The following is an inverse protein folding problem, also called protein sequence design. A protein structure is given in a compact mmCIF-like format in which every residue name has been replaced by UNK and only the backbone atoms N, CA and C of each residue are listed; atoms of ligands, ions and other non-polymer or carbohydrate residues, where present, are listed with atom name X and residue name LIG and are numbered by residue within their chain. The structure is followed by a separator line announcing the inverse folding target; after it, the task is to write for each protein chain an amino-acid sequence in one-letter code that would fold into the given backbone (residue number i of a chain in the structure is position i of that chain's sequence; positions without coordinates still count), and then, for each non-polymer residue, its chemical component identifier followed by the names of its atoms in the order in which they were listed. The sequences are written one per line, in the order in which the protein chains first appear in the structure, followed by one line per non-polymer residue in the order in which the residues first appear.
data_IF_873488091518
#
_entry.id   IF_873488091518
#
_cell.length_a   1.000
_cell.length_b   1.000
_cell.length_c   1.000
_cell.angle_alpha   90.00
_cell.angle_beta   90.00
_cell.angle_gamma   90.00
#
_symmetry.space_group_name_H-M   'P 1'
#
loop_
_entity.id
_entity.type
_entity.pdbx_description
1 polymer ?
#
# COMPACT_ATOMS: atom_id res chain seq x y z
N UNK A 1 -11.64 -37.31 -5.05
CA UNK A 1 -11.69 -36.29 -5.66
C UNK A 1 -10.70 -34.89 -5.75
N UNK A 2 -9.78 -34.87 -6.88
CA UNK A 2 -8.53 -33.85 -6.60
C UNK A 2 -9.12 -32.61 -6.60
N UNK A 3 -8.79 -31.64 -5.84
CA UNK A 3 -9.54 -30.32 -6.27
C UNK A 3 -8.71 -29.56 -7.18
N UNK A 4 -9.37 -29.31 -8.04
CA UNK A 4 -8.60 -28.42 -9.29
C UNK A 4 -8.23 -26.85 -8.66
N UNK A 5 -6.88 -26.52 -8.45
CA UNK A 5 -6.11 -25.80 -7.91
C UNK A 5 -6.02 -24.44 -8.74
N UNK A 6 -7.10 -24.10 -9.60
CA UNK A 6 -6.56 -23.37 -10.67
C UNK A 6 -7.54 -21.73 -9.75
N UNK A 7 -6.93 -21.35 -9.22
CA UNK A 7 -7.80 -20.09 -9.49
C UNK A 7 -7.58 -18.46 -10.11
N UNK A 8 -7.53 -19.17 -10.90
CA UNK A 8 -7.21 -17.85 -12.39
C UNK A 8 -8.68 -18.65 -13.24
N UNK A 9 -9.50 -18.66 -13.11
CA UNK A 9 -10.42 -19.48 -14.06
C UNK A 9 -10.72 -17.56 -15.87
N UNK A 10 -10.99 -16.75 -15.09
CA UNK A 10 -10.76 -15.70 -16.02
C UNK A 10 -9.80 -14.77 -15.77
N UNK A 11 -8.83 -15.06 -16.30
CA UNK A 11 -7.11 -14.37 -16.36
C UNK A 11 -7.21 -12.64 -17.12
N UNK A 12 -8.49 -12.45 -17.57
CA UNK A 12 -8.46 -11.12 -18.83
C UNK A 12 -8.99 -10.30 -18.15
N UNK A 13 -9.96 -10.76 -17.55
CA UNK A 13 -11.04 -10.30 -16.14
C UNK A 13 -10.52 -9.60 -14.29
N UNK A 14 -9.78 -10.65 -14.53
CA UNK A 14 -9.54 -10.70 -12.75
C UNK A 14 -7.98 -9.79 -13.39
N UNK A 15 -6.84 -10.25 -14.05
CA UNK A 15 -6.07 -9.53 -14.07
C UNK A 15 -6.57 -7.63 -14.39
N UNK A 16 -7.04 -7.35 -15.16
CA UNK A 16 -7.40 -6.21 -16.24
C UNK A 16 -7.66 -5.29 -14.63
N UNK A 17 -8.59 -5.75 -13.90
CA UNK A 17 -9.41 -4.87 -12.55
C UNK A 17 -8.81 -4.99 -11.75
N UNK A 18 -7.85 -6.32 -11.27
CA UNK A 18 -6.96 -5.62 -9.92
C UNK A 18 -5.46 -5.09 -10.19
N UNK A 19 -5.19 -5.24 -11.55
CA UNK A 19 -4.32 -4.22 -11.86
C UNK A 19 -4.68 -2.74 -12.27
N UNK A 20 -5.68 -2.64 -12.47
CA UNK A 20 -5.95 -1.07 -12.79
C UNK A 20 -6.64 -0.77 -11.33
N UNK A 21 -6.96 -1.19 -10.40
CA UNK A 21 -7.12 -1.16 -9.18
C UNK A 21 -6.05 -0.91 -8.46
N UNK A 22 -5.08 -1.83 -8.29
CA UNK A 22 -3.62 -1.88 -7.36
C UNK A 22 -2.81 -0.66 -7.80
N UNK A 23 -2.63 -0.43 -9.82
CA UNK A 23 -1.48 0.32 -10.43
C UNK A 23 -2.39 1.87 -9.96
N UNK A 24 -3.38 2.31 -9.84
CA UNK A 24 -3.96 3.58 -8.94
C UNK A 24 -3.82 4.13 -7.60
N UNK A 25 -3.97 2.66 -7.03
CA UNK A 25 -3.53 3.22 -5.83
C UNK A 25 -1.97 3.57 -5.05
N UNK A 26 -1.11 2.66 -6.70
CA UNK A 26 0.17 2.58 -6.13
C UNK A 26 0.73 3.92 -6.69
N UNK A 27 -0.18 4.61 -7.60
CA UNK A 27 0.08 5.68 -8.40
C UNK A 27 0.26 6.90 -7.20
N UNK A 28 -0.90 6.94 -6.48
CA UNK A 28 -1.75 7.47 -5.56
C UNK A 28 -0.32 7.51 -4.47
N UNK A 29 0.42 6.17 -4.27
CA UNK A 29 1.23 5.87 -2.83
C UNK A 29 3.04 6.74 -3.41
N UNK A 30 2.97 6.92 -4.65
CA UNK A 30 4.50 7.20 -5.13
C UNK A 30 4.08 8.92 -5.04
N UNK A 31 3.10 9.65 -5.70
CA UNK A 31 2.91 11.03 -5.01
C UNK A 31 2.99 10.76 -3.79
N UNK A 32 2.44 10.84 -2.76
CA UNK A 32 2.48 10.57 -1.55
C UNK A 32 3.86 10.59 -1.33
N UNK A 33 4.71 9.61 -1.64
CA UNK A 33 6.10 9.60 -0.86
C UNK A 33 7.30 10.45 -1.63
N UNK A 34 6.82 10.74 -3.01
CA UNK A 34 7.27 11.96 -3.88
C UNK A 34 7.59 13.25 -2.64
N UNK A 35 5.96 13.85 -2.29
CA UNK A 35 5.76 15.07 -2.08
C UNK A 35 6.71 15.03 -0.15
N UNK A 36 6.52 13.79 0.14
CA UNK A 36 7.27 13.44 1.93
C UNK A 36 8.45 13.67 1.64
N UNK A 37 9.33 12.75 0.64
CA UNK A 37 10.04 12.53 0.34
C UNK A 37 11.20 14.44 -0.26
N UNK A 38 10.22 15.14 -0.49
CA UNK A 38 10.97 16.37 -1.07
C UNK A 38 10.56 17.48 0.23
N UNK A 39 9.75 16.92 1.21
CA UNK A 39 9.42 18.12 2.26
C UNK A 39 10.98 17.71 3.14
N UNK A 40 11.00 16.30 3.53
CA UNK A 40 12.32 15.65 4.18
C UNK A 40 13.26 16.28 3.58
N UNK A 41 13.77 16.44 2.55
CA UNK A 41 15.06 16.38 1.78
C UNK A 41 15.41 18.17 2.08
N UNK A 42 14.56 19.12 1.77
CA UNK A 42 14.57 20.43 1.99
C UNK A 42 14.63 20.92 3.36
N UNK A 43 13.64 20.05 4.27
CA UNK A 43 13.94 20.29 5.64
C UNK A 43 15.40 19.98 6.51
N UNK A 44 16.24 18.25 5.89
CA UNK A 44 17.24 18.13 6.71
C UNK A 44 18.47 19.15 5.80
N UNK A 45 18.10 19.75 4.39
CA UNK A 45 19.01 20.70 4.40
C UNK A 45 19.06 22.22 5.34
N UNK A 46 17.76 22.41 5.54
CA UNK A 46 18.02 23.32 6.35
C UNK A 46 18.34 23.48 7.71
N UNK A 47 17.63 21.53 8.64
CA UNK A 47 18.73 21.52 9.60
C UNK A 47 19.96 21.67 9.15
N UNK A 48 21.02 21.29 8.43
CA UNK A 48 22.28 21.45 8.48
C UNK A 48 22.69 22.91 8.08
N UNK A 49 22.18 23.36 7.32
CA UNK A 49 22.35 25.02 7.15
C UNK A 49 22.69 25.47 8.82
N UNK A 50 21.62 25.33 9.52
CA UNK A 50 21.57 25.82 10.98
C UNK A 50 22.56 25.25 11.58
N UNK A 51 22.97 24.00 11.41
CA UNK A 51 24.37 23.26 12.29
C UNK A 51 25.64 23.82 11.86
N UNK A 52 25.79 24.38 10.79
CA UNK A 52 26.81 24.61 10.34
C UNK A 52 27.01 26.13 10.56
N UNK A 53 25.95 27.28 10.74
CA UNK A 53 26.33 28.54 11.23
C UNK A 53 26.38 28.88 12.32
N UNK A 54 25.48 27.99 13.15
CA UNK A 54 25.94 27.70 14.84
C UNK A 54 26.94 27.30 15.09
N UNK A 55 27.76 26.50 14.47
CA UNK A 55 28.95 25.58 15.13
C UNK A 55 30.05 26.72 14.41
N UNK A 56 30.04 27.67 13.43
CA UNK A 56 30.78 28.36 13.51
C UNK A 56 30.80 29.80 14.47
N UNK A 57 29.50 29.96 14.67
CA UNK A 57 29.05 31.27 15.81
C UNK A 57 29.81 30.58 17.26
N UNK A 58 29.54 29.63 17.64
CA UNK A 58 29.98 29.01 18.63
C UNK A 58 31.82 28.82 18.85
N UNK A 59 32.18 28.45 17.66
CA UNK A 59 33.89 28.36 17.63
C UNK A 59 34.32 29.26 17.51
N UNK A 60 33.92 31.03 17.04
CA UNK A 60 33.98 32.07 17.19
C UNK A 60 34.58 32.80 18.47
N UNK A 61 32.95 32.43 19.30
CA UNK A 61 32.50 32.87 20.81
C UNK A 61 33.29 31.89 21.68
N UNK A 62 34.17 30.87 21.34
CA UNK A 62 34.95 30.36 22.02
C UNK A 62 36.45 30.90 21.84
N UNK A 63 37.01 31.08 20.36
CA UNK A 63 37.99 31.50 20.03
C UNK A 63 38.10 33.15 21.28
N UNK A 64 36.83 34.00 21.05
CA UNK A 64 36.85 35.33 21.66
C UNK A 64 36.87 35.00 22.94
N UNK A 65 36.49 34.44 23.25
CA UNK A 65 36.40 33.84 25.07
C UNK A 65 38.20 33.52 25.37
N UNK A 66 38.66 32.58 24.67
CA UNK A 66 40.12 32.25 25.59
C UNK A 66 41.08 33.27 24.52
N UNK A 67 40.77 34.30 24.55
CA UNK A 67 41.79 35.95 24.10
C UNK A 67 41.14 37.07 25.60
N UNK A 68 40.10 36.83 26.10
CA UNK A 68 39.49 37.69 27.12
C UNK A 68 39.74 36.87 28.59
N UNK A 69 39.58 37.78 29.41
CA UNK A 69 40.95 37.86 30.90
C UNK A 69 39.14 37.12 31.88
N UNK A 70 38.31 37.92 31.83
CA UNK A 70 37.14 37.57 32.28
C UNK A 70 36.52 36.48 32.69
N UNK A 71 36.62 35.72 33.70
CA UNK A 71 36.59 34.09 34.49
C UNK A 71 34.92 33.76 33.79
N UNK A 72 33.57 34.82 33.79
CA UNK A 72 32.64 34.63 33.93
C UNK A 72 32.37 34.52 32.55
N UNK A 73 32.77 35.27 31.91
CA UNK A 73 32.28 35.10 30.03
C UNK A 73 32.94 33.69 29.49
N UNK A 74 34.02 33.00 30.14
CA UNK A 74 34.98 31.65 29.70
C UNK A 74 33.70 30.49 30.16
N UNK A 75 32.95 30.78 31.16
CA UNK A 75 32.18 29.96 32.24
C UNK A 75 30.68 30.10 31.00
N UNK A 76 30.19 30.93 30.85
CA UNK A 76 28.91 31.24 29.84
C UNK A 76 29.34 30.43 28.42
N UNK A 77 30.40 30.93 28.09
CA UNK A 77 30.92 30.42 26.49
C UNK A 77 30.78 28.63 26.19
N UNK A 78 31.21 28.29 27.29
CA UNK A 78 31.58 26.76 27.57
C UNK A 78 30.19 25.92 28.30
N UNK A 79 29.13 26.59 28.47
CA UNK A 79 27.79 26.12 28.61
C UNK A 79 27.29 26.50 27.30
N UNK A 80 27.45 27.66 26.80
CA UNK A 80 26.65 27.47 24.96
C UNK A 80 27.11 26.32 24.37
N UNK A 81 28.69 26.13 24.61
CA UNK A 81 29.43 24.96 23.45
C UNK A 81 28.53 23.76 24.03
N UNK A 82 28.53 23.58 25.26
CA UNK A 82 27.57 22.01 25.67
C UNK A 82 26.69 22.09 24.98
N UNK A 83 25.53 22.93 25.01
CA UNK A 83 24.55 23.31 24.56
C UNK A 83 24.43 23.08 23.13
N UNK A 84 25.10 23.66 22.13
CA UNK A 84 25.56 23.38 20.43
C UNK A 84 25.71 21.73 21.03
N UNK A 85 26.36 21.10 21.44
CA UNK A 85 27.26 19.77 20.94
C UNK A 85 25.67 18.94 21.50
N UNK A 86 24.57 18.79 21.88
CA UNK A 86 23.57 18.07 22.35
C UNK A 86 22.49 18.87 21.47
N UNK A 87 22.46 19.91 20.88
CA UNK A 87 21.62 20.18 19.82
C UNK A 87 21.86 20.12 18.67
N UNK A 88 23.42 19.43 18.20
CA UNK A 88 23.57 18.93 17.50
C UNK A 88 23.69 17.42 17.08
N UNK A 89 23.82 17.07 18.04
CA UNK A 89 23.41 15.53 18.31
C UNK A 89 21.99 15.21 18.15
N UNK A 90 21.05 15.95 18.94
CA UNK A 90 19.60 15.40 18.49
C UNK A 90 19.18 16.19 17.18
N UNK A 91 19.99 17.32 16.74
CA UNK A 91 19.44 17.27 15.18
C UNK A 91 19.85 16.09 14.13
N UNK A 92 21.22 15.92 14.53
CA UNK A 92 21.46 14.37 13.21
C UNK A 92 20.75 12.87 14.14
N UNK A 93 19.76 12.99 15.02
CA UNK A 93 18.71 11.62 15.73
C UNK A 93 17.77 12.35 14.51
N UNK A 94 17.32 13.97 14.50
CA UNK A 94 16.06 13.64 13.88
C UNK A 94 16.08 13.23 12.06
N UNK A 95 17.36 14.01 11.87
CA UNK A 95 17.62 13.48 10.11
C UNK A 95 17.68 12.15 10.17
N UNK A 96 18.45 11.15 10.83
CA UNK A 96 18.18 10.42 11.22
C UNK A 96 16.91 9.57 10.97
N UNK A 97 15.75 9.98 12.07
CA UNK A 97 14.60 9.27 12.06
C UNK A 97 13.74 9.60 10.78
N UNK A 98 14.20 10.58 10.23
CA UNK A 98 12.81 10.93 9.18
C UNK A 98 13.54 9.81 8.07
N UNK A 99 14.95 9.68 7.96
CA UNK A 99 14.67 8.58 6.66
C UNK A 99 14.39 7.41 7.13
N UNK A 100 14.45 6.63 8.21
CA UNK A 100 14.02 5.32 8.86
C UNK A 100 12.59 5.74 8.76
N UNK A 101 11.76 7.07 9.24
CA UNK A 101 10.34 7.23 9.03
C UNK A 101 9.71 6.69 7.30
N UNK A 102 10.62 7.81 6.61
CA UNK A 102 10.44 7.42 4.91
C UNK A 102 10.48 6.05 4.43
N UNK A 103 11.74 5.38 4.74
CA UNK A 103 11.54 4.32 4.74
C UNK A 103 10.34 3.29 5.42
N UNK A 104 9.69 3.55 6.60
CA UNK A 104 8.78 2.62 7.05
C UNK A 104 7.84 2.68 5.98
N UNK A 105 7.04 4.17 5.76
CA UNK A 105 5.75 4.40 5.14
C UNK A 105 6.20 3.97 3.46
N UNK A 106 6.95 3.53 3.21
CA UNK A 106 7.40 2.88 1.91
C UNK A 106 7.06 1.72 2.32
N UNK A 107 7.56 0.82 3.00
CA UNK A 107 6.92 -0.23 3.76
C UNK A 107 5.35 -0.67 3.74
N UNK A 108 4.90 0.18 4.20
CA UNK A 108 3.82 0.21 4.95
C UNK A 108 3.02 0.05 3.48
N UNK A 109 3.00 0.84 2.38
CA UNK A 109 2.23 1.11 1.56
C UNK A 109 2.50 -0.32 0.30
N UNK A 110 3.77 -0.64 0.79
CA UNK A 110 4.14 -2.07 -0.19
C UNK A 110 3.43 -3.55 0.18
N UNK A 111 3.19 -3.14 1.81
CA UNK A 111 2.89 -4.61 2.32
C UNK A 111 0.77 -4.18 2.42
N UNK A 112 0.56 -3.12 2.20
CA UNK A 112 -0.90 -2.80 2.14
C UNK A 112 -1.04 -3.02 0.67
N UNK A 113 -0.22 -2.75 -0.23
CA UNK A 113 -0.60 -3.36 -1.53
C UNK A 113 -0.39 -4.27 -2.13
N UNK A 114 0.46 -5.53 -1.44
CA UNK A 114 0.36 -6.62 -1.21
C UNK A 114 -0.76 -7.13 -0.96
N UNK A 115 -1.36 -7.10 0.75
CA UNK A 115 -2.16 -7.58 1.26
C UNK A 115 -3.95 -7.21 0.30
N UNK A 116 -4.01 -6.05 -0.09
CA UNK A 116 -4.99 -5.43 -1.20
C UNK A 116 -5.12 -6.48 -2.62
N UNK A 117 -3.90 -6.67 -3.08
CA UNK A 117 -3.53 -7.39 -4.01
C UNK A 117 -4.54 -8.84 -4.15
N UNK A 118 -3.97 -9.74 -2.95
CA UNK A 118 -4.09 -11.25 -2.84
C UNK A 118 -6.41 -10.91 -2.04
N UNK A 119 -6.27 -9.95 -1.38
CA UNK A 119 -7.94 -9.90 -1.65
C UNK A 119 -8.35 -9.57 -2.21
N UNK A 120 -7.61 -9.04 -3.47
CA UNK A 120 -8.71 -8.92 -5.12
C UNK A 120 -8.64 -9.81 -5.42
N UNK A 121 -7.52 -10.94 -5.70
CA UNK A 121 -7.51 -12.08 -6.35
C UNK A 121 -8.60 -12.75 -5.63
N UNK A 122 -8.18 -13.21 -3.98
CA UNK A 122 -9.50 -14.08 -4.15
C UNK A 122 -10.91 -13.74 -3.86
N UNK A 123 -11.33 -12.47 -3.73
CA UNK A 123 -12.72 -11.94 -3.97
C UNK A 123 -12.95 -12.28 -5.99
N UNK A 124 -12.28 -11.74 -6.54
CA UNK A 124 -12.46 -12.17 -7.77
C UNK A 124 -12.67 -13.67 -8.66
N UNK A 125 -12.10 -14.39 -7.82
CA UNK A 125 -12.20 -15.82 -7.62
C UNK A 125 -13.47 -16.43 -7.55
N UNK A 126 -13.97 -15.88 -6.26
CA UNK A 126 -15.33 -16.04 -6.25
C UNK A 126 -16.49 -15.78 -6.50
N UNK A 127 -16.01 -14.54 -7.60
CA UNK A 127 -16.83 -14.43 -8.42
C UNK A 127 -16.99 -14.65 -10.09
N UNK A 128 -15.97 -15.28 -10.61
CA UNK A 128 -15.36 -15.43 -12.21
C UNK A 128 -15.85 -17.43 -11.57
N UNK A 129 -15.23 -17.86 -10.49
CA UNK A 129 -16.28 -18.89 -10.91
C UNK A 129 -17.48 -19.50 -11.07
N UNK A 130 -18.62 -18.95 -10.53
CA UNK A 130 -19.64 -18.89 -10.87
C UNK A 130 -20.01 -18.40 -12.35
N UNK A 131 -19.52 -17.45 -12.19
CA UNK A 131 -19.69 -16.69 -13.34
C UNK A 131 -19.41 -17.86 -14.97
N UNK A 132 -18.43 -18.74 -15.03
CA UNK A 132 -18.03 -19.74 -15.61
C UNK A 132 -18.95 -20.87 -15.92
N UNK A 133 -19.57 -21.25 -14.71
CA UNK A 133 -20.57 -22.29 -14.31
C UNK A 133 -21.31 -21.78 -15.36
N UNK A 134 -22.24 -20.75 -14.58
CA UNK A 134 -23.29 -20.06 -15.38
C UNK A 134 -23.43 -19.84 -17.07
N UNK A 135 -22.04 -19.29 -17.36
CA UNK A 135 -21.83 -19.41 -18.79
C UNK A 135 -22.14 -20.43 -19.43
N UNK A 136 -21.08 -21.92 -18.67
CA UNK A 136 -21.29 -22.95 -19.59
C UNK A 136 -22.64 -23.57 -19.53
N UNK A 137 -24.07 -23.36 -18.22
CA UNK A 137 -25.30 -23.39 -18.53
C UNK A 137 -26.04 -22.79 -19.60
N UNK A 138 -25.68 -21.79 -19.83
CA UNK A 138 -26.39 -20.94 -21.07
C UNK A 138 -25.73 -21.50 -22.49
N UNK A 139 -24.79 -22.00 -22.71
CA UNK A 139 -24.12 -22.78 -23.43
C UNK A 139 -24.41 -23.72 -24.20
N UNK A 140 -24.78 -24.92 -23.23
CA UNK A 140 -25.47 -26.14 -23.37
C UNK A 140 -27.18 -25.92 -23.25
N UNK A 141 -27.52 -24.67 -23.28
CA UNK A 141 -28.81 -24.86 -23.71
C UNK A 141 -29.37 -24.14 -25.11
N UNK A 142 -28.46 -23.24 -25.47
CA UNK A 142 -27.79 -22.94 -26.44
C UNK A 142 -27.52 -23.47 -27.43
N UNK A 143 -26.96 -24.75 -27.38
CA UNK A 143 -26.39 -26.09 -28.33
C UNK A 143 -27.87 -27.08 -28.21
N UNK A 144 -28.88 -26.71 -27.12
CA UNK A 144 -30.05 -27.54 -27.16
C UNK A 144 -29.59 -28.93 -26.64
N UNK A 145 -28.74 -28.67 -25.66
CA UNK A 145 -28.76 -29.79 -24.79
C UNK A 145 -28.98 -29.56 -23.74
N UNK A 146 -29.65 -30.65 -22.43
CA UNK A 146 -29.59 -30.31 -21.23
C UNK A 146 -28.49 -29.99 -20.06
N UNK A 147 -28.44 -28.85 -19.37
CA UNK A 147 -27.66 -28.19 -18.40
C UNK A 147 -27.79 -29.14 -17.51
N UNK A 148 -25.80 -29.52 -17.29
CA UNK A 148 -25.79 -30.60 -15.51
C UNK A 148 -25.73 -29.43 -14.32
N UNK A 149 -26.94 -28.54 -13.92
CA UNK A 149 -26.98 -28.22 -12.86
C UNK A 149 -26.45 -28.71 -11.60
N UNK A 150 -25.25 -27.67 -11.01
CA UNK A 150 -24.77 -28.11 -9.51
C UNK A 150 -24.41 -27.14 -8.85
N UNK A 151 -24.75 -27.71 -7.60
CA UNK A 151 -24.74 -26.27 -6.48
C UNK A 151 -23.06 -25.59 -6.25
N UNK A 152 -23.26 -24.38 -6.41
CA UNK A 152 -22.41 -23.55 -6.31
C UNK A 152 -21.29 -23.87 -4.63
N UNK A 153 -20.01 -23.08 -4.60
CA UNK A 153 -19.47 -23.58 -3.73
C UNK A 153 -19.99 -22.01 -2.54
N UNK A 154 -19.90 -22.82 -1.17
CA UNK A 154 -20.47 -22.14 -0.24
C UNK A 154 -20.01 -20.61 -0.18
N UNK A 155 -18.75 -20.32 -0.49
CA UNK A 155 -18.40 -18.72 -0.56
C UNK A 155 -18.87 -18.22 -1.83
N UNK A 156 -19.22 -18.36 -2.84
CA UNK A 156 -19.04 -17.79 -3.64
C UNK A 156 -20.66 -16.65 -3.86
N UNK A 157 -20.38 -15.46 -4.71
CA UNK A 157 -20.73 -14.38 -4.44
C UNK A 157 -22.27 -14.19 -5.16
N UNK A 158 -22.13 -15.43 -6.58
CA UNK A 158 -23.15 -15.11 -7.35
C UNK A 158 -24.47 -16.20 -6.80
N UNK A 159 -24.68 -16.43 -5.52
CA UNK A 159 -25.29 -17.75 -5.37
C UNK A 159 -27.31 -17.91 -5.88
N UNK A 160 -27.60 -16.26 -5.70
CA UNK A 160 -28.83 -15.80 -6.25
C UNK A 160 -29.02 -16.08 -7.53
N UNK A 161 -28.34 -15.22 -8.38
CA UNK A 161 -28.19 -15.02 -9.67
C UNK A 161 -28.14 -16.81 -10.05
N UNK A 162 -27.42 -17.46 -9.60
CA UNK A 162 -26.97 -18.93 -9.96
C UNK A 162 -28.51 -19.76 -9.35
N UNK A 163 -29.21 -19.59 -8.45
CA UNK A 163 -30.70 -19.95 -7.97
C UNK A 163 -32.05 -19.58 -9.13
N UNK A 164 -31.64 -18.23 -9.49
CA UNK A 164 -32.80 -18.04 -10.32
C UNK A 164 -32.38 -18.09 -11.99
N UNK A 165 -31.34 -18.73 -11.93
CA UNK A 165 -30.92 -19.12 -13.43
C UNK A 165 -31.56 -20.74 -13.47
N UNK A 166 -31.14 -21.43 -12.96
CA UNK A 166 -31.76 -22.59 -11.75
C UNK A 166 -33.11 -23.23 -12.43
N UNK A 167 -33.74 -22.26 -11.62
CA UNK A 167 -35.03 -22.14 -11.78
C UNK A 167 -35.80 -21.53 -12.95
N UNK A 168 -35.21 -21.24 -13.67
CA UNK A 168 -35.34 -20.78 -15.59
C UNK A 168 -35.23 -22.25 -16.44
N UNK A 169 -34.03 -22.72 -15.84
CA UNK A 169 -33.99 -23.84 -16.51
C UNK A 169 -35.27 -24.97 -16.04
N UNK A 170 -35.29 -24.82 -14.94
CA UNK A 170 -36.10 -26.17 -14.77
C UNK A 170 -37.79 -25.68 -15.15
N UNK A 171 -37.93 -24.43 -15.40
CA UNK A 171 -39.19 -24.13 -15.73
C UNK A 171 -39.17 -24.36 -17.58
N UNK A 172 -38.08 -24.20 -18.34
CA UNK A 172 -38.04 -24.10 -19.95
C UNK A 172 -38.26 -25.92 -19.79
N UNK A 173 -37.48 -26.70 -18.94
CA UNK A 173 -37.64 -28.26 -19.23
C UNK A 173 -39.18 -28.70 -18.68
N UNK A 174 -39.92 -28.05 -18.02
CA UNK A 174 -40.93 -28.65 -18.00
C UNK A 174 -42.34 -27.94 -19.12
N UNK A 175 -42.08 -27.20 -19.66
CA UNK A 175 -42.88 -26.77 -20.86
C UNK A 175 -41.84 -27.44 -22.38
N UNK A 176 -41.23 -27.94 -22.03
CA UNK A 176 -40.59 -29.11 -23.08
C UNK A 176 -40.85 -30.45 -23.25
N UNK A 177 -41.81 -30.77 -22.05
CA UNK A 177 -41.79 -32.07 -21.22
C UNK A 177 -43.22 -32.60 -21.63
N UNK A 178 -44.01 -31.51 -21.85
CA UNK A 178 -45.57 -31.69 -22.46
C UNK A 178 -45.36 -31.90 -24.15
#
# INVERSE_FOLDING_TARGET
MTQRKQYLLDRKFQLRTTFSMVGSMLAAAVIIVAVIGTIMTVNNRRLRNVMIINENIVNSLMTFSQRGTDPGEAAAVKTVSRLHEQNVRNIQRIIRHNTWMLYGIIGIFIVTGAGIFFVLIRKTHHISGPVYVMSNYIKDILAGKEPHTRQLRKNDELKEFHSLLCRLIEQTRSEKGE
#
